data_IF_301706660234
#
_entry.id   IF_301706660234
#
_cell.length_a   1.000
_cell.length_b   1.000
_cell.length_c   1.000
_cell.angle_alpha   90.00
_cell.angle_beta   90.00
_cell.angle_gamma   90.00
#
_symmetry.space_group_name_H-M   'P 1'
#
loop_
_entity.id
_entity.type
_entity.pdbx_description
1 polymer ?
#
# COMPACT_ATOMS: atom_id res chain seq x y z
N UNK A 1 69.47 -4.23 -38.03
CA UNK A 1 68.96 -2.92 -37.55
C UNK A 1 67.55 -3.74 -37.05
N UNK A 2 67.36 -3.82 -36.10
CA UNK A 2 65.47 -4.37 -35.78
C UNK A 2 65.65 -3.98 -34.77
N UNK A 3 64.64 -2.90 -34.31
CA UNK A 3 64.33 -2.03 -33.31
C UNK A 3 62.80 -2.48 -32.80
N UNK A 4 63.09 -3.60 -31.28
CA UNK A 4 61.92 -3.72 -30.67
C UNK A 4 61.28 -2.98 -29.70
N UNK A 5 60.05 -1.96 -30.64
CA UNK A 5 59.29 -1.46 -29.63
C UNK A 5 58.70 -2.05 -28.42
N UNK A 6 58.86 -1.70 -27.36
CA UNK A 6 58.21 -2.07 -26.16
C UNK A 6 57.00 -1.18 -25.47
N UNK A 7 55.86 -2.22 -26.10
CA UNK A 7 54.81 -1.35 -25.95
C UNK A 7 54.45 -1.03 -24.62
N UNK A 8 54.11 0.00 -23.67
CA UNK A 8 54.11 0.63 -22.25
C UNK A 8 52.58 0.07 -22.52
N UNK A 9 51.96 -0.77 -21.46
CA UNK A 9 50.57 -0.82 -21.39
C UNK A 9 50.36 0.39 -20.29
N UNK A 10 49.48 1.15 -20.52
CA UNK A 10 49.28 2.29 -19.15
C UNK A 10 48.09 1.32 -18.69
N UNK A 11 48.06 0.56 -17.71
CA UNK A 11 46.82 0.40 -16.69
C UNK A 11 46.29 1.69 -16.26
N UNK A 12 44.93 1.85 -17.13
CA UNK A 12 44.12 2.48 -16.88
C UNK A 12 43.50 1.91 -15.27
N UNK A 13 43.38 3.08 -14.57
CA UNK A 13 42.41 2.30 -13.16
C UNK A 13 41.04 2.43 -13.25
N UNK A 14 41.10 1.24 -13.23
CA UNK A 14 39.28 1.29 -12.80
C UNK A 14 38.94 2.27 -11.75
N UNK A 15 38.35 2.99 -11.53
CA UNK A 15 37.66 3.68 -10.81
C UNK A 15 36.42 2.69 -9.91
N UNK A 16 36.95 2.59 -8.74
CA UNK A 16 35.62 1.44 -7.55
C UNK A 16 34.50 2.48 -8.01
N UNK A 17 33.39 1.99 -8.17
CA UNK A 17 32.17 2.74 -8.34
C UNK A 17 31.97 3.73 -6.65
N UNK A 18 31.90 4.57 -6.62
CA UNK A 18 31.63 5.55 -5.74
C UNK A 18 31.08 4.50 -4.47
N UNK A 19 31.50 4.20 -3.14
CA UNK A 19 30.87 3.22 -2.24
C UNK A 19 29.38 4.53 -1.96
N UNK A 20 28.49 4.06 -1.96
CA UNK A 20 27.03 4.92 -1.08
C UNK A 20 27.40 4.93 -0.10
N UNK A 21 26.93 5.97 0.76
CA UNK A 21 26.67 6.41 2.00
C UNK A 21 26.05 5.22 2.72
N UNK A 22 26.70 4.94 3.86
CA UNK A 22 26.19 3.64 4.62
C UNK A 22 24.38 3.86 4.95
N UNK A 23 23.85 4.85 5.10
CA UNK A 23 22.52 5.82 5.18
C UNK A 23 21.95 5.35 4.15
N UNK A 24 22.28 5.83 2.87
CA UNK A 24 21.65 5.86 1.79
C UNK A 24 21.61 3.98 1.40
N UNK A 25 22.26 3.25 1.49
CA UNK A 25 22.69 2.07 1.34
C UNK A 25 21.14 1.40 2.38
N UNK A 26 21.47 1.72 3.88
CA UNK A 26 19.90 1.45 4.58
C UNK A 26 18.93 1.54 4.24
N UNK A 27 18.92 2.46 3.42
CA UNK A 27 16.97 2.73 3.08
C UNK A 27 17.21 2.25 2.11
N UNK A 28 17.95 1.85 0.84
CA UNK A 28 17.76 1.10 -0.26
C UNK A 28 17.84 -0.52 -0.06
N UNK A 29 18.38 -0.84 1.39
CA UNK A 29 17.63 -1.83 1.38
C UNK A 29 16.64 -2.38 2.21
N UNK A 30 15.76 -1.49 3.02
CA UNK A 30 14.66 -1.31 3.17
C UNK A 30 13.76 -1.33 1.60
N UNK A 31 13.79 -0.34 0.88
CA UNK A 31 13.23 -0.39 -0.33
C UNK A 31 12.82 -1.93 -0.67
N UNK A 32 13.99 -2.59 -1.15
CA UNK A 32 14.27 -4.16 -1.66
C UNK A 32 13.48 -5.02 -1.11
N UNK A 33 13.55 -4.81 0.53
CA UNK A 33 12.35 -5.54 1.53
C UNK A 33 10.95 -5.73 1.08
N UNK A 34 10.61 -4.29 0.85
CA UNK A 34 9.34 -4.22 0.53
C UNK A 34 8.89 -4.83 -1.04
N UNK A 35 7.67 -4.98 -1.03
CA UNK A 35 7.05 -6.03 -1.96
C UNK A 35 5.38 -5.41 -2.59
N UNK A 36 5.35 -4.27 -2.57
CA UNK A 36 4.24 -3.78 -3.10
C UNK A 36 3.72 -4.40 -4.34
N UNK A 37 1.88 -4.97 -3.77
CA UNK A 37 1.36 -5.41 -4.84
C UNK A 37 -0.35 -5.68 -5.04
N UNK A 38 -0.62 -5.01 -6.11
CA UNK A 38 -2.75 -5.25 -6.21
C UNK A 38 -3.29 -6.03 -5.75
N UNK A 39 -2.80 -7.36 -5.91
CA UNK A 39 -3.38 -8.57 -5.41
C UNK A 39 -2.60 -9.26 -3.64
N UNK A 40 -2.19 -8.00 -2.88
CA UNK A 40 -1.71 -7.98 -1.74
C UNK A 40 -2.72 -8.82 -0.46
N UNK A 41 -2.49 -9.92 -0.09
CA UNK A 41 -3.30 -10.48 0.90
C UNK A 41 -3.23 -9.57 2.23
N UNK A 42 -4.06 -9.51 3.27
CA UNK A 42 -3.48 -8.51 4.40
C UNK A 42 -3.08 -8.26 5.02
N UNK A 43 -2.31 -10.16 5.45
CA UNK A 43 -0.33 -10.21 6.24
C UNK A 43 0.43 -9.54 5.64
N UNK A 44 0.43 -9.41 3.69
CA UNK A 44 1.47 -9.15 3.16
C UNK A 44 1.35 -7.23 3.22
N UNK A 45 0.25 -7.44 3.66
CA UNK A 45 0.01 -5.34 3.61
C UNK A 45 0.29 -4.70 5.02
N UNK A 46 0.02 -5.52 5.82
CA UNK A 46 0.67 -5.56 7.75
C UNK A 46 1.95 -5.61 7.27
N UNK A 47 2.60 -6.51 7.07
CA UNK A 47 4.03 -6.38 6.74
C UNK A 47 4.95 -5.60 5.85
N UNK A 48 4.43 -5.02 4.36
CA UNK A 48 4.42 -4.05 4.11
C UNK A 48 4.92 -2.46 5.21
N UNK A 49 3.60 -2.15 5.59
CA UNK A 49 3.30 -1.25 6.95
C UNK A 49 4.33 -1.07 8.06
N UNK A 50 4.77 -2.40 8.34
CA UNK A 50 6.02 -2.15 9.54
C UNK A 50 7.45 -2.11 8.60
N UNK A 51 7.25 -2.40 7.18
CA UNK A 51 8.11 -2.14 6.65
C UNK A 51 8.58 -0.49 6.41
N UNK A 52 7.63 -0.20 6.11
CA UNK A 52 7.34 1.48 6.38
C UNK A 52 7.44 2.14 6.88
N UNK A 53 7.11 1.76 8.19
CA UNK A 53 7.62 2.31 9.21
C UNK A 53 9.39 2.49 9.42
N UNK A 54 9.60 1.04 9.38
CA UNK A 54 11.09 0.91 9.68
C UNK A 54 11.75 1.57 8.53
N UNK A 55 11.51 1.87 7.34
CA UNK A 55 12.06 1.91 6.14
C UNK A 55 12.16 4.12 6.61
N UNK A 56 10.77 4.51 7.37
CA UNK A 56 10.90 5.81 7.49
C UNK A 56 11.60 6.06 8.72
N UNK A 57 11.69 5.62 9.68
CA UNK A 57 13.18 5.53 10.45
C UNK A 57 14.54 5.72 10.17
N UNK A 58 15.00 4.85 9.25
CA UNK A 58 16.07 5.05 8.22
C UNK A 58 16.03 6.23 7.43
N UNK A 59 15.00 6.73 6.75
CA UNK A 59 15.07 8.33 6.19
C UNK A 59 14.98 9.19 7.16
N UNK A 60 14.23 9.36 8.18
CA UNK A 60 14.56 10.13 9.50
C UNK A 60 16.38 10.26 9.65
N UNK A 61 16.93 9.54 9.81
CA UNK A 61 18.32 9.40 10.30
C UNK A 61 19.57 9.89 9.08
N UNK A 62 18.28 9.47 7.52
CA UNK A 62 19.46 10.11 6.80
C UNK A 62 19.17 11.61 6.43
N UNK A 63 17.94 12.03 6.52
CA UNK A 63 17.81 13.61 6.46
C UNK A 63 18.45 14.46 8.00
N UNK A 64 19.08 13.87 9.18
CA UNK A 64 19.73 14.26 10.55
C UNK A 64 21.06 14.67 9.41
N UNK A 65 21.70 14.22 8.53
CA UNK A 65 22.99 13.48 8.41
C UNK A 65 23.32 14.56 6.54
N UNK A 66 22.11 15.07 6.04
CA UNK A 66 22.58 15.71 4.86
C UNK A 66 21.91 16.82 4.85
N UNK A 67 21.55 17.73 6.00
CA UNK A 67 21.10 19.00 6.19
C UNK A 67 21.93 20.04 5.73
N UNK A 68 23.47 19.86 5.13
CA UNK A 68 24.20 20.51 5.33
C UNK A 68 24.58 20.66 3.45
N UNK A 69 23.76 19.73 2.76
CA UNK A 69 24.17 19.94 1.24
C UNK A 69 23.32 20.06 0.07
N UNK A 70 22.23 19.72 0.47
CA UNK A 70 21.12 19.65 -0.10
C UNK A 70 19.73 20.29 -0.55
N UNK A 71 19.97 21.86 -0.24
CA UNK A 71 18.70 22.68 -0.16
C UNK A 71 17.09 22.79 -1.04
N UNK A 72 18.20 22.36 -2.72
CA UNK A 72 17.48 22.24 -3.62
C UNK A 72 16.46 20.70 -4.17
N UNK A 73 17.20 20.11 -3.60
CA UNK A 73 16.59 18.62 -3.80
C UNK A 73 15.21 18.33 -2.68
N UNK A 74 15.19 19.25 -1.46
CA UNK A 74 13.83 18.95 -0.43
C UNK A 74 12.70 19.30 -1.11
N UNK A 75 12.87 20.55 -1.85
CA UNK A 75 11.89 21.32 -2.08
C UNK A 75 10.58 20.28 -2.88
N UNK A 76 11.26 19.82 -4.18
CA UNK A 76 10.56 18.30 -4.60
C UNK A 76 9.75 17.39 -3.75
N UNK A 77 10.67 16.91 -2.86
CA UNK A 77 10.16 16.00 -1.93
C UNK A 77 8.98 16.70 -1.06
N UNK A 78 8.86 17.35 -0.22
CA UNK A 78 8.13 18.38 0.25
C UNK A 78 6.57 18.12 -0.34
N UNK A 79 6.65 18.86 -2.22
CA UNK A 79 5.71 18.93 -2.68
C UNK A 79 5.15 17.30 -2.63
N UNK A 80 5.85 16.08 -2.84
CA UNK A 80 5.60 15.22 -2.95
C UNK A 80 4.81 14.25 -1.90
N UNK A 81 5.19 14.97 -0.37
CA UNK A 81 4.68 14.39 0.80
C UNK A 81 3.51 15.20 1.01
N UNK A 82 3.27 16.31 0.49
CA UNK A 82 1.31 16.47 0.23
C UNK A 82 0.64 15.68 0.00
N UNK A 83 1.17 15.38 -1.41
CA UNK A 83 0.24 13.92 -1.66
C UNK A 83 -0.13 13.02 -0.74
N UNK A 84 1.27 12.39 -0.09
CA UNK A 84 1.17 11.32 1.21
C UNK A 84 0.21 11.84 1.61
N UNK A 85 -0.28 12.72 2.29
CA UNK A 85 -0.93 13.61 3.23
C UNK A 85 -2.66 13.65 2.86
N UNK A 86 -2.71 13.26 1.84
CA UNK A 86 -3.87 13.53 0.83
C UNK A 86 -4.37 12.23 1.69
N UNK A 87 -3.26 11.34 0.61
CA UNK A 87 -3.97 9.44 0.50
C UNK A 87 -3.76 9.37 2.20
N UNK A 88 -3.38 9.79 3.28
CA UNK A 88 -2.95 9.30 4.45
C UNK A 88 -4.51 9.84 5.18
N UNK A 89 -5.22 10.94 4.51
CA UNK A 89 -6.46 11.27 5.06
C UNK A 89 -7.77 10.32 4.24
N UNK A 90 -7.70 9.97 3.15
CA UNK A 90 -8.71 9.31 2.51
C UNK A 90 -7.83 7.65 2.93
N UNK A 91 -7.48 7.36 3.45
CA UNK A 91 -6.84 5.35 3.95
C UNK A 91 -7.69 5.45 5.07
N UNK A 92 -7.05 6.72 6.56
CA UNK A 92 -7.86 6.86 7.51
C UNK A 92 -9.28 6.63 7.22
N UNK A 93 -9.65 7.59 7.19
CA UNK A 93 -11.11 7.81 6.31
C UNK A 93 -12.17 6.36 6.06
N UNK A 94 -11.26 5.73 5.22
CA UNK A 94 -11.63 4.49 4.65
C UNK A 94 -11.54 3.12 5.56
N UNK A 95 -10.11 3.02 6.42
CA UNK A 95 -10.54 2.12 7.20
C UNK A 95 -10.86 2.56 8.34
N UNK A 96 -11.34 3.10 9.04
CA UNK A 96 -12.50 3.81 10.38
C UNK A 96 -13.87 3.53 10.01
N UNK A 97 -13.98 3.87 8.69
CA UNK A 97 -15.55 3.61 8.19
C UNK A 97 -16.05 2.44 7.82
N UNK A 98 -14.72 1.47 7.58
CA UNK A 98 -14.83 0.00 6.97
C UNK A 98 -15.19 -0.39 8.56
N UNK A 99 -14.20 -0.25 9.67
CA UNK A 99 -14.49 -1.03 10.79
C UNK A 99 -15.53 -0.77 11.69
N UNK A 100 -16.16 0.49 11.33
CA UNK A 100 -17.55 0.64 12.61
C UNK A 100 -18.49 0.04 11.27
N UNK A 101 -18.71 0.19 9.95
CA UNK A 101 -19.93 -0.74 9.31
C UNK A 101 -19.80 -2.17 9.85
N UNK A 102 -18.29 -2.68 10.07
CA UNK A 102 -18.18 -4.64 10.17
C UNK A 102 -18.76 -4.07 11.95
N UNK A 103 -18.61 -3.16 12.68
CA UNK A 103 -18.71 -3.22 14.36
C UNK A 103 -20.70 -3.29 14.48
N UNK A 104 -21.09 -2.19 13.69
CA UNK A 104 -22.08 -2.10 13.41
C UNK A 104 -23.16 -3.28 12.99
N UNK A 105 -22.91 -4.08 12.35
CA UNK A 105 -23.58 -5.50 11.14
C UNK A 105 -23.30 -6.41 12.30
N UNK A 106 -21.96 -6.39 13.35
CA UNK A 106 -21.74 -7.49 14.15
C UNK A 106 -22.55 -7.05 15.46
N UNK A 107 -23.15 -5.43 15.50
CA UNK A 107 -24.01 -5.52 16.62
C UNK A 107 -25.05 -5.16 16.58
N UNK A 108 -25.86 -5.21 15.07
CA UNK A 108 -26.83 -5.68 14.65
C UNK A 108 -27.39 -6.95 15.16
N UNK A 109 -26.42 -8.05 14.34
CA UNK A 109 -26.59 -9.22 14.61
C UNK A 109 -26.94 -9.75 15.72
N UNK A 110 -26.07 -9.49 16.56
CA UNK A 110 -26.35 -9.97 18.25
C UNK A 110 -27.87 -9.59 18.95
N UNK A 111 -28.32 -8.09 18.62
CA UNK A 111 -29.10 -7.94 18.69
C UNK A 111 -30.24 -8.12 17.90
N UNK A 112 -30.37 -9.68 17.13
CA UNK A 112 -31.21 -10.32 16.32
C UNK A 112 -31.57 -9.01 15.28
N UNK A 113 -31.32 -7.73 14.79
CA UNK A 113 -31.44 -6.63 13.73
C UNK A 113 -30.76 -7.50 12.30
N UNK A 114 -31.83 -6.89 11.43
CA UNK A 114 -30.83 -7.11 10.02
C UNK A 114 -30.50 -6.19 9.52
N UNK A 115 -29.59 -5.56 9.83
CA UNK A 115 -29.03 -3.84 9.09
C UNK A 115 -28.11 -4.52 8.24
N UNK A 116 -27.83 -5.59 7.32
CA UNK A 116 -27.22 -5.89 6.59
C UNK A 116 -27.10 -5.04 5.27
N UNK A 117 -28.50 -4.06 4.89
CA UNK A 117 -29.42 -3.19 3.88
C UNK A 117 -27.80 -1.81 4.36
N UNK A 118 -27.76 -1.42 5.49
CA UNK A 118 -26.98 -0.35 5.68
C UNK A 118 -25.41 -0.87 5.69
N UNK A 119 -24.77 -1.47 5.94
CA UNK A 119 -23.46 -2.53 5.66
C UNK A 119 -23.70 -2.44 4.24
N UNK A 120 -24.14 -2.71 3.10
CA UNK A 120 -24.14 -3.34 1.99
C UNK A 120 -24.20 -1.42 1.14
N UNK A 121 -24.67 -0.71 2.15
CA UNK A 121 -25.04 0.45 1.34
C UNK A 121 -23.03 1.51 1.61
N UNK A 122 -23.23 1.61 3.22
CA UNK A 122 -21.92 2.13 3.79
C UNK A 122 -20.89 1.59 2.84
N UNK A 123 -20.60 -0.18 3.00
CA UNK A 123 -19.86 -0.78 2.02
C UNK A 123 -19.27 -0.21 0.18
N UNK A 124 -20.46 0.44 -0.54
CA UNK A 124 -20.69 0.72 -1.33
C UNK A 124 -20.16 2.31 -1.84
N UNK A 125 -20.48 2.75 -0.68
CA UNK A 125 -19.51 4.19 -0.49
C UNK A 125 -18.57 4.28 -0.34
N UNK A 126 -17.64 3.48 0.73
CA UNK A 126 -16.26 3.45 0.82
C UNK A 126 -15.81 2.91 -0.44
N UNK A 127 -15.97 1.89 -1.09
CA UNK A 127 -15.76 1.53 -2.57
C UNK A 127 -15.61 2.67 -3.37
N UNK A 128 -16.77 3.83 -3.49
CA UNK A 128 -16.71 4.77 -4.38
C UNK A 128 -15.50 5.49 -3.98
N UNK A 129 -15.01 5.92 -2.81
CA UNK A 129 -13.96 6.74 -2.48
C UNK A 129 -12.43 6.13 -2.82
N UNK A 130 -12.50 4.88 -2.47
CA UNK A 130 -11.13 4.77 -2.79
C UNK A 130 -11.08 4.39 -4.17
N UNK A 131 -11.85 3.76 -5.21
CA UNK A 131 -12.17 4.03 -6.92
C UNK A 131 -11.55 5.20 -7.09
N UNK A 132 -12.51 6.35 -6.47
CA UNK A 132 -11.86 7.58 -6.84
C UNK A 132 -10.22 8.55 -6.56
N UNK A 133 -9.64 7.59 -5.49
CA UNK A 133 -8.99 7.96 -5.11
C UNK A 133 -8.02 6.87 -5.87
N UNK A 134 -7.79 5.76 -6.26
CA UNK A 134 -6.87 5.04 -7.17
C UNK A 134 -7.25 5.88 -8.50
N UNK A 135 -8.21 6.14 -9.26
CA UNK A 135 -7.90 6.96 -10.30
C UNK A 135 -7.49 8.45 -10.37
N UNK A 136 -6.96 8.90 -8.86
CA UNK A 136 -6.76 10.36 -9.17
C UNK A 136 -5.09 9.76 -8.98
N UNK A 137 -4.55 9.00 -8.12
CA UNK A 137 -3.47 8.71 -8.33
C UNK A 137 -2.52 8.29 -9.39
N UNK A 138 -3.81 7.14 -10.24
CA UNK A 138 -3.00 6.95 -11.48
C UNK A 138 -3.01 8.21 -12.71
N UNK A 139 -3.58 9.13 -12.31
CA UNK A 139 -3.40 10.37 -13.60
C UNK A 139 -2.46 11.03 -13.05
N UNK A 140 -1.46 11.08 -11.62
CA UNK A 140 -0.39 11.61 -11.22
C UNK A 140 0.33 11.04 -11.62
N UNK A 141 0.12 10.02 -12.07
CA UNK A 141 1.62 8.91 -12.49
C UNK A 141 1.98 8.84 -13.92
N UNK A 142 1.03 9.51 -15.10
CA UNK A 142 0.86 9.74 -15.69
C UNK A 142 1.68 11.00 -16.53
N UNK A 143 1.74 12.17 -15.77
CA UNK A 143 2.12 13.41 -15.81
C UNK A 143 3.92 13.03 -15.26
N UNK A 144 4.23 12.46 -14.54
CA UNK A 144 5.72 12.21 -13.69
C UNK A 144 6.59 12.06 -15.27
N UNK A 145 6.12 11.14 -15.88
CA UNK A 145 7.15 9.67 -16.66
C UNK A 145 7.88 10.94 -17.75
N UNK A 146 7.62 12.45 -18.14
CA UNK A 146 8.22 13.05 -19.25
C UNK A 146 9.56 14.01 -18.52
N UNK A 147 9.94 13.65 -17.39
CA UNK A 147 11.12 14.29 -16.49
C UNK A 147 11.45 12.87 -16.39
N UNK A 148 12.28 11.80 -16.99
CA UNK A 148 13.25 10.79 -16.18
C UNK A 148 14.65 12.17 -16.14
N UNK A 149 14.70 12.69 -15.13
CA UNK A 149 16.16 12.67 -15.08
C UNK A 149 16.30 13.10 -13.17
N UNK A 150 16.87 11.76 -13.07
CA UNK A 150 17.05 11.77 -11.76
C UNK A 150 15.97 11.46 -10.40
N UNK A 151 16.40 9.77 -10.45
CA UNK A 151 14.92 9.58 -9.12
C UNK A 151 16.13 9.35 -7.91
N UNK A 152 15.66 10.30 -7.10
CA UNK A 152 16.22 10.64 -5.90
C UNK A 152 15.74 9.35 -4.45
N UNK A 153 16.48 8.71 -3.47
CA UNK A 153 15.98 7.85 -3.02
C UNK A 153 15.10 8.07 -2.02
N UNK A 154 14.76 9.76 -1.83
CA UNK A 154 13.59 9.97 -1.04
C UNK A 154 12.19 9.60 -2.27
N UNK A 155 12.33 9.83 -3.45
CA UNK A 155 11.29 9.79 -4.31
C UNK A 155 10.45 8.66 -4.42
N UNK A 156 11.12 7.22 -4.64
CA UNK A 156 11.32 6.04 -4.36
C UNK A 156 10.82 5.54 -3.22
N UNK A 157 11.26 5.95 -1.67
CA UNK A 157 10.04 6.15 -0.82
C UNK A 157 8.78 6.52 -1.16
N UNK A 158 9.00 7.61 -1.47
CA UNK A 158 7.38 8.47 -1.80
C UNK A 158 6.74 7.17 -2.83
N UNK A 159 7.24 6.94 -4.20
CA UNK A 159 6.29 6.04 -4.77
C UNK A 159 6.06 4.51 -4.04
N UNK A 160 7.03 3.92 -3.37
CA UNK A 160 7.33 2.92 -2.56
C UNK A 160 5.78 2.67 -1.87
N UNK A 161 5.75 4.19 -0.73
CA UNK A 161 4.45 4.22 0.09
C UNK A 161 3.47 3.99 -0.49
N UNK A 162 3.23 5.23 -1.71
CA UNK A 162 2.17 4.99 -2.71
C UNK A 162 1.55 3.71 -2.83
N UNK A 163 2.12 3.06 -3.39
CA UNK A 163 2.00 1.70 -3.72
C UNK A 163 1.49 0.53 -2.54
N UNK A 164 1.85 1.10 -1.75
CA UNK A 164 1.52 0.03 -0.44
C UNK A 164 0.16 0.64 0.25
N UNK A 165 -0.01 1.87 -0.21
CA UNK A 165 -1.53 2.32 0.30
C UNK A 165 -2.00 2.03 -0.67
N UNK A 166 -2.11 2.19 -2.19
CA UNK A 166 -2.82 1.50 -3.37
C UNK A 166 -3.42 0.45 -2.96
N UNK A 167 -2.39 -0.79 -3.03
CA UNK A 167 -2.36 -2.04 -2.27
C UNK A 167 -3.67 -2.31 -0.99
N UNK A 168 -3.24 -1.53 -0.10
CA UNK A 168 -4.55 -1.65 0.96
C UNK A 168 -5.71 -0.90 0.72
N UNK A 169 -5.82 0.28 -0.08
CA UNK A 169 -7.16 0.83 -0.61
C UNK A 169 -7.78 -0.42 -1.54
N UNK A 170 -7.10 -1.07 -2.17
CA UNK A 170 -7.32 -2.05 -3.25
C UNK A 170 -8.07 -3.46 -2.71
N UNK A 171 -7.40 -4.15 -1.37
CA UNK A 171 -7.68 -4.78 -0.44
C UNK A 171 -9.06 -4.44 0.44
N UNK A 172 -9.51 -3.15 0.79
CA UNK A 172 -10.23 -2.83 1.39
C UNK A 172 -11.47 -2.58 0.54
N UNK A 173 -11.43 -2.01 -0.92
CA UNK A 173 -12.04 -1.92 -2.25
C UNK A 173 -12.74 -3.60 -2.66
N UNK A 174 -12.02 -4.91 -2.46
CA UNK A 174 -11.92 -5.66 -3.32
C UNK A 174 -11.52 -6.15 -4.13
N UNK A 175 -11.10 -6.75 -5.22
CA UNK A 175 -10.19 -6.77 -6.27
C UNK A 175 -11.65 -6.60 -7.40
N UNK A 176 -10.94 -5.90 -8.07
CA UNK A 176 -11.83 -5.55 -9.78
C UNK A 176 -12.69 -6.27 -10.56
N UNK A 177 -12.83 -7.53 -10.21
CA UNK A 177 -13.35 -9.15 -10.69
C UNK A 177 -14.71 -8.83 -10.90
N UNK A 178 -15.06 -8.27 -11.99
CA UNK A 178 -16.76 -8.11 -11.94
C UNK A 178 -17.41 -9.48 -10.87
N UNK A 179 -18.21 -9.00 -10.10
CA UNK A 179 -18.98 -10.15 -9.23
C UNK A 179 -19.88 -11.09 -10.22
N UNK A 180 -19.61 -10.94 -11.51
CA UNK A 180 -20.30 -11.50 -12.50
C UNK A 180 -19.57 -13.14 -12.81
N UNK A 181 -18.13 -12.78 -13.30
CA UNK A 181 -17.09 -13.86 -13.17
C UNK A 181 -16.98 -14.86 -12.30
N UNK A 182 -17.20 -14.20 -10.73
CA UNK A 182 -17.20 -15.68 -9.78
C UNK A 182 -18.47 -16.38 -9.69
N UNK A 183 -19.88 -15.56 -10.69
CA UNK A 183 -20.91 -16.56 -10.35
C UNK A 183 -21.22 -17.24 -11.49
N UNK A 184 -20.15 -17.40 -12.54
CA UNK A 184 -19.98 -17.95 -13.81
C UNK A 184 -19.22 -19.41 -13.15
N UNK A 185 -18.56 -19.26 -12.16
CA UNK A 185 -17.88 -20.31 -11.84
C UNK A 185 -19.08 -21.55 -10.91
N UNK A 186 -19.76 -21.08 -10.65
CA UNK A 186 -21.11 -22.09 -9.79
C UNK A 186 -21.72 -23.09 -10.62
N UNK A 187 -21.13 -22.99 -11.94
CA UNK A 187 -22.32 -23.63 -13.23
C UNK A 187 -20.80 -25.19 -13.32
N UNK A 188 -21.06 -26.27 -13.00
CA UNK A 188 -19.98 -27.58 -12.83
C UNK A 188 -20.07 -27.60 -14.24
N UNK A 189 -19.36 -26.96 -14.89
CA UNK A 189 -18.62 -27.21 -16.37
C UNK A 189 -17.33 -27.90 -16.11
N UNK A 190 -16.89 -29.36 -15.76
CA UNK A 190 -16.38 -30.44 -16.27
C UNK A 190 -15.07 -29.89 -16.81
N UNK A 191 -14.03 -29.07 -16.16
CA UNK A 191 -12.68 -29.29 -16.75
C UNK A 191 -11.34 -29.15 -15.76
N UNK A 192 -10.42 -29.70 -16.65
CA UNK A 192 -9.27 -30.11 -15.79
C UNK A 192 -9.01 -28.63 -14.65
N UNK A 193 -8.43 -29.00 -13.39
CA UNK A 193 -7.75 -28.13 -12.51
C UNK A 193 -6.73 -27.67 -12.69
N UNK A 194 -6.19 -26.37 -13.02
CA UNK A 194 -5.23 -25.59 -12.76
C UNK A 194 -5.49 -25.15 -11.11
N UNK A 195 -4.81 -25.77 -9.99
CA UNK A 195 -5.12 -25.34 -8.58
C UNK A 195 -4.34 -23.90 -8.21
N UNK A 196 -4.67 -23.47 -8.65
CA UNK A 196 -4.86 -21.78 -8.21
C UNK A 196 -6.54 -21.01 -7.38
N UNK A 197 -6.11 -21.84 -6.13
CA UNK A 197 -7.18 -20.85 -5.09
C UNK A 197 -6.89 -19.52 -5.27
N UNK A 198 -8.14 -19.00 -5.74
CA UNK A 198 -8.23 -17.47 -5.95
C UNK A 198 -8.41 -16.90 -4.52
N UNK A 199 -7.30 -16.66 -3.87
CA UNK A 199 -7.46 -16.25 -2.37
C UNK A 199 -8.32 -15.24 -2.69
N UNK A 200 -9.64 -15.18 -2.44
CA UNK A 200 -11.04 -14.23 -1.87
C UNK A 200 -10.40 -13.43 -0.79
N UNK A 201 -10.42 -12.14 -0.81
CA UNK A 201 -10.18 -11.51 0.36
C UNK A 201 -11.18 -11.70 1.42
N UNK A 202 -10.82 -10.71 2.62
CA UNK A 202 -11.49 -11.49 3.48
C UNK A 202 -13.17 -10.35 3.70
N UNK A 203 -12.78 -9.27 3.00
CA UNK A 203 -13.79 -8.31 2.68
C UNK A 203 -14.76 -8.68 1.78
N UNK A 204 -14.07 -9.67 0.69
CA UNK A 204 -15.32 -10.47 -0.41
C UNK A 204 -15.46 -11.65 0.37
N UNK A 205 -15.01 -12.51 1.16
CA UNK A 205 -16.18 -13.33 2.28
C UNK A 205 -16.82 -12.84 2.77
N UNK A 206 -16.79 -11.75 3.52
CA UNK A 206 -18.07 -11.33 4.02
C UNK A 206 -19.66 -10.57 3.20
N UNK A 207 -18.70 -10.13 2.14
CA UNK A 207 -19.83 -9.63 1.11
C UNK A 207 -20.43 -10.51 0.59
N UNK A 208 -19.78 -11.75 0.05
CA UNK A 208 -20.34 -12.90 -0.61
C UNK A 208 -21.11 -13.56 0.62
N UNK A 209 -20.89 -14.46 1.59
CA UNK A 209 -22.20 -14.92 2.58
C UNK A 209 -23.30 -13.60 3.05
N UNK A 210 -22.86 -12.65 2.95
CA UNK A 210 -24.04 -11.65 3.04
C UNK A 210 -24.76 -12.04 1.99
N UNK A 211 -24.54 -11.22 0.82
CA UNK A 211 -25.16 -11.35 -0.56
C UNK A 211 -26.39 -12.94 -0.11
N UNK A 212 -25.62 -13.92 0.11
CA UNK A 212 -26.30 -14.91 0.02
C UNK A 212 -27.06 -15.61 0.82
N UNK A 213 -27.13 -15.16 2.08
CA UNK A 213 -27.89 -14.77 3.81
C UNK A 213 -29.21 -13.97 2.82
N UNK A 214 -28.84 -13.08 2.56
CA UNK A 214 -30.16 -12.15 1.58
C UNK A 214 -30.90 -12.94 0.54
N UNK A 215 -30.19 -13.68 -0.27
CA UNK A 215 -30.99 -14.24 -1.47
C UNK A 215 -31.64 -15.77 -0.30
N UNK A 216 -31.98 -16.15 1.01
CA UNK A 216 -32.75 -16.58 1.27
C UNK A 216 -31.83 -18.23 0.80
N UNK A 217 -30.27 -18.31 0.56
CA UNK A 217 -29.88 -19.87 0.58
C UNK A 217 -29.59 -20.54 1.94
N UNK A 218 -29.63 -21.43 2.01
CA UNK A 218 -29.17 -22.21 3.61
C UNK A 218 -28.08 -21.50 4.24
N UNK A 219 -27.80 -20.51 4.47
CA UNK A 219 -26.86 -19.86 4.82
C UNK A 219 -27.30 -19.64 6.67
N UNK A 220 -26.75 -19.57 7.41
CA UNK A 220 -27.33 -19.30 8.90
C UNK A 220 -26.49 -17.95 9.20
N UNK A 221 -27.17 -17.17 9.61
CA UNK A 221 -26.47 -16.03 10.51
C UNK A 221 -25.03 -16.26 11.14
N UNK A 222 -25.18 -17.49 12.27
CA UNK A 222 -24.13 -17.51 12.45
C UNK A 222 -22.52 -18.33 11.40
N UNK A 223 -22.85 -18.44 10.19
CA UNK A 223 -22.30 -18.65 9.09
C UNK A 223 -21.23 -17.43 8.93
N UNK A 224 -22.29 -16.04 8.70
CA UNK A 224 -21.42 -14.53 8.72
C UNK A 224 -20.74 -14.28 9.81
N UNK A 225 -20.77 -14.96 11.22
CA UNK A 225 -20.16 -14.30 11.89
C UNK A 225 -18.66 -14.78 12.09
N UNK A 226 -18.28 -15.64 11.85
CA UNK A 226 -16.65 -15.38 11.99
C UNK A 226 -15.74 -14.82 10.97
N UNK A 227 -16.42 -14.99 9.41
CA UNK A 227 -15.84 -13.87 9.08
C UNK A 227 -15.80 -12.68 9.38
N UNK A 228 -16.93 -12.17 9.32
CA UNK A 228 -17.16 -10.77 10.10
C UNK A 228 -16.26 -10.14 11.20
N UNK A 229 -15.81 -11.32 12.05
CA UNK A 229 -14.86 -10.90 13.43
C UNK A 229 -13.28 -10.89 13.11
N UNK A 230 -13.24 -12.12 11.95
CA UNK A 230 -12.02 -11.80 10.94
C UNK A 230 -11.48 -10.71 10.34
N UNK A 231 -12.67 -10.24 9.98
CA UNK A 231 -12.46 -8.60 9.01
C UNK A 231 -12.60 -7.56 10.12
N UNK A 232 -12.73 -7.75 11.04
CA UNK A 232 -12.83 -6.72 12.33
C UNK A 232 -11.10 -6.53 12.72
N UNK A 233 -10.88 -7.54 12.86
CA UNK A 233 -9.49 -7.63 13.49
C UNK A 233 -8.59 -7.39 12.58
N UNK A 234 -8.93 -7.63 11.57
CA UNK A 234 -7.78 -7.20 10.06
C UNK A 234 -7.96 -6.00 9.97
N UNK A 235 -9.10 -5.13 10.04
CA UNK A 235 -8.91 -3.41 10.04
C UNK A 235 -8.35 -3.17 11.05
N UNK A 236 -8.48 -3.66 12.61
CA UNK A 236 -7.46 -3.26 13.38
C UNK A 236 -6.24 -2.92 13.57
N UNK A 237 -5.70 -3.99 12.92
CA UNK A 237 -4.55 -4.58 12.69
C UNK A 237 -3.84 -3.78 11.46
N UNK A 238 -4.67 -3.38 10.75
CA UNK A 238 -3.99 -2.31 9.38
C UNK A 238 -4.27 -1.07 10.13
N UNK A 239 -5.45 -0.42 10.45
CA UNK A 239 -5.41 0.81 10.96
C UNK A 239 -4.69 1.11 12.02
N UNK A 240 -4.00 0.34 12.58
CA UNK A 240 -2.54 0.09 13.46
C UNK A 240 -1.73 0.45 13.14
N UNK A 241 -1.25 -0.26 12.05
CA UNK A 241 -0.11 -0.26 11.23
C UNK A 241 -0.11 1.11 10.63
N UNK A 242 -0.96 1.14 10.03
CA UNK A 242 -1.21 2.54 8.95
C UNK A 242 -0.95 3.66 10.09
N UNK A 243 -1.43 3.79 10.87
CA UNK A 243 -1.38 4.73 12.02
C UNK A 243 0.33 5.21 12.38
N UNK A 244 0.76 4.01 12.78
CA UNK A 244 1.86 3.96 13.15
C UNK A 244 3.21 4.57 11.75
N UNK A 245 3.10 4.05 10.29
CA UNK A 245 3.61 4.65 8.96
C UNK A 245 3.25 6.70 9.36
N UNK A 246 1.70 7.17 9.36
CA UNK A 246 1.52 8.02 9.37
C UNK A 246 2.01 9.24 10.33
N UNK A 247 2.66 8.69 11.43
CA UNK A 247 3.14 9.23 12.91
C UNK A 247 4.75 9.64 12.01
N UNK A 248 5.19 8.51 11.41
CA UNK A 248 6.63 8.61 10.71
C UNK A 248 6.37 9.27 9.72
N UNK A 249 5.61 9.56 9.23
CA UNK A 249 5.40 10.68 7.69
C UNK A 249 5.74 12.05 8.37
N UNK A 250 4.72 12.17 8.98
CA UNK A 250 4.19 13.51 10.11
C UNK A 250 6.11 13.73 10.22
N UNK A 251 6.47 13.29 11.07
CA UNK A 251 7.60 13.41 11.49
C UNK A 251 8.89 13.82 10.57
N UNK A 252 9.27 12.93 9.46
CA UNK A 252 9.76 13.58 8.38
C UNK A 252 9.59 14.55 7.76
N UNK A 253 8.25 14.82 7.28
CA UNK A 253 8.10 16.16 6.78
C UNK A 253 8.22 17.54 7.63
N UNK A 254 8.20 17.13 9.00
CA UNK A 254 9.00 18.02 9.89
C UNK A 254 10.49 18.26 10.03
N UNK A 255 11.22 17.10 9.77
CA UNK A 255 12.61 17.30 9.49
C UNK A 255 12.95 17.95 7.99
N UNK A 256 12.03 17.51 7.06
CA UNK A 256 12.24 18.25 5.86
C UNK A 256 11.81 19.79 5.87
N UNK A 257 10.94 19.67 6.59
CA UNK A 257 10.57 21.70 6.65
C UNK A 257 11.71 22.41 7.64
N UNK A 258 12.28 21.60 8.59
CA UNK A 258 13.55 22.07 9.14
C UNK A 258 14.94 22.51 8.11
N UNK A 259 14.61 21.51 7.39
CA UNK A 259 16.02 21.35 6.53
C UNK A 259 16.09 23.16 5.42
N UNK A 260 14.71 22.99 5.27
CA UNK A 260 14.49 24.16 4.31
C UNK A 260 14.51 25.92 4.98
N UNK A 261 14.46 25.30 6.50
CA UNK A 261 14.47 27.02 6.99
C UNK A 261 15.68 26.45 7.89
N UNK A 262 16.56 25.98 7.87
CA UNK A 262 18.11 26.34 7.94
C UNK A 262 18.82 27.49 7.26
#
# INVERSE_FOLDING_TARGET
>A
MAASNKISFHARSISLPTRSHPLTLAVEEQLCRLRPSELASSSSICHNLAGLKDLYECVEDFLQLESTQQAKSVEGVLDGSLVLFDVCGIVRDVLSQMKQCVQDLQSSIRRRSNDIGAYMTSRKKVTKVIRKCLEDLKKMDCKNNDLVAEISVLKEVEATTLAIFESLLSFVSGPKQSIWSLISKLIPTKRVAHKGEEETSEVMKVDIALKALISHKSIEVKDVQKPLEALEMILQDLEDGFESVSRCLIKNRVSLLNILNQ
#
